data_IF_486955496966
#
_entry.id   IF_486955496966
#
_cell.length_a   1.000
_cell.length_b   1.000
_cell.length_c   1.000
_cell.angle_alpha   90.00
_cell.angle_beta   90.00
_cell.angle_gamma   90.00
#
_symmetry.space_group_name_H-M   'P 1'
#
loop_
_entity.id
_entity.type
_entity.pdbx_description
1 polymer ?
#
# COMPACT_ATOMS: atom_id res chain seq x y z
N UNK A 1 -17.33 15.13 12.32
CA UNK A 1 -15.89 15.27 12.28
C UNK A 1 -15.59 15.74 10.65
N UNK A 2 -14.45 16.98 10.34
CA UNK A 2 -13.64 17.49 9.24
C UNK A 2 -12.57 15.98 9.55
N UNK A 3 -12.86 14.65 8.37
CA UNK A 3 -11.60 13.92 8.22
C UNK A 3 -10.38 14.63 7.47
N UNK A 4 -9.24 15.25 7.83
CA UNK A 4 -8.37 15.66 7.18
C UNK A 4 -7.51 14.44 6.77
N UNK A 5 -7.92 14.61 5.40
CA UNK A 5 -7.57 12.85 4.81
C UNK A 5 -5.45 13.65 4.67
N UNK A 6 -5.01 13.03 5.55
CA UNK A 6 -3.47 13.96 5.07
C UNK A 6 -3.07 12.85 4.27
N UNK A 7 -3.09 12.85 3.33
CA UNK A 7 -2.40 11.85 2.19
C UNK A 7 -0.82 11.63 2.13
N UNK A 8 -0.32 10.65 2.06
CA UNK A 8 1.22 10.95 2.27
C UNK A 8 1.45 11.81 1.17
N UNK A 9 2.38 13.31 1.43
CA UNK A 9 2.82 13.87 0.90
C UNK A 9 3.70 13.82 -0.08
N UNK A 10 3.43 14.16 -1.53
CA UNK A 10 4.28 13.96 -3.04
C UNK A 10 5.89 13.43 -2.43
N UNK A 11 6.38 14.16 -2.07
CA UNK A 11 7.92 13.38 -1.56
C UNK A 11 8.04 11.98 -0.90
N UNK A 12 6.88 11.49 0.18
CA UNK A 12 6.54 10.36 0.86
C UNK A 12 5.90 9.23 -0.10
N UNK A 13 5.97 9.72 -1.10
CA UNK A 13 5.13 8.55 -2.07
C UNK A 13 6.53 8.39 -2.99
N UNK A 14 6.97 9.39 -3.18
CA UNK A 14 8.33 9.46 -4.32
C UNK A 14 9.01 8.12 -3.67
N UNK A 15 9.85 8.18 -2.63
CA UNK A 15 10.62 7.66 -1.47
C UNK A 15 9.69 6.41 -1.09
N UNK A 16 8.70 5.96 -1.17
CA UNK A 16 8.01 4.51 -1.10
C UNK A 16 7.60 3.84 -2.73
N UNK A 17 7.96 4.61 -3.71
CA UNK A 17 8.02 4.34 -4.99
C UNK A 17 9.44 3.61 -5.19
N UNK A 18 10.61 4.69 -5.13
CA UNK A 18 11.56 4.55 -5.33
C UNK A 18 12.65 3.04 -4.27
N UNK A 19 11.65 3.08 -3.22
CA UNK A 19 11.97 1.68 -2.41
C UNK A 19 11.22 -0.01 -2.96
N UNK A 20 9.95 0.44 -3.71
CA UNK A 20 9.14 -0.49 -3.82
C UNK A 20 10.33 -1.37 -5.29
N UNK A 21 11.00 -0.27 -5.91
CA UNK A 21 11.60 -0.89 -7.38
C UNK A 21 10.59 -1.65 -7.95
N UNK A 22 9.86 -0.70 -8.50
CA UNK A 22 8.52 -0.67 -9.54
C UNK A 22 9.34 -1.06 -11.02
N UNK A 23 8.54 -2.02 -11.63
CA UNK A 23 9.29 -2.61 -12.63
C UNK A 23 7.42 -2.66 -13.97
N UNK A 24 8.23 -2.51 -15.38
CA UNK A 24 7.05 -2.51 -16.18
C UNK A 24 6.58 -3.87 -15.93
N UNK A 25 4.95 -3.96 -15.97
CA UNK A 25 4.33 -5.22 -15.93
C UNK A 25 3.84 -5.86 -14.50
N UNK A 26 4.81 -4.98 -13.45
CA UNK A 26 4.19 -5.28 -11.83
C UNK A 26 3.04 -5.34 -11.45
N UNK A 27 3.04 -6.47 -10.64
CA UNK A 27 1.39 -6.66 -10.17
C UNK A 27 1.08 -5.92 -8.65
N UNK A 28 0.60 -4.72 -7.98
CA UNK A 28 1.12 -4.26 -6.90
C UNK A 28 -0.36 -4.63 -6.08
N UNK A 29 -0.02 -4.56 -4.93
CA UNK A 29 -1.20 -4.17 -4.08
C UNK A 29 -1.18 -2.77 -2.99
N UNK A 30 -1.87 -2.16 -3.09
CA UNK A 30 -1.55 -1.05 -2.23
C UNK A 30 -2.44 -0.79 -0.82
N UNK A 31 -2.51 -0.37 0.09
CA UNK A 31 -3.36 -0.54 1.61
C UNK A 31 -3.43 0.60 2.22
N UNK A 32 -4.68 1.31 1.91
CA UNK A 32 -4.70 2.91 1.66
C UNK A 32 -4.95 3.68 0.65
N UNK A 33 -5.61 3.25 -0.01
CA UNK A 33 -6.58 4.36 -1.25
C UNK A 33 -6.15 5.87 -1.28
N UNK A 34 -6.94 6.31 0.00
CA UNK A 34 -6.94 7.98 0.47
C UNK A 34 -7.98 8.41 -0.92
N UNK A 35 -6.92 9.43 -1.51
CA UNK A 35 -7.35 9.64 -2.50
C UNK A 35 -7.32 9.11 -4.07
N UNK A 36 -6.83 7.98 -4.10
CA UNK A 36 -6.33 7.42 -6.04
C UNK A 36 -4.74 7.62 -5.89
N UNK A 37 -4.53 8.91 -5.24
CA UNK A 37 -3.38 9.27 -6.38
C UNK A 37 -2.15 8.57 -6.11
N UNK A 38 -1.74 8.18 -4.73
CA UNK A 38 -0.60 6.81 -4.49
C UNK A 38 -0.65 5.76 -5.83
N UNK A 39 -1.87 5.19 -5.98
CA UNK A 39 -2.28 4.23 -6.82
C UNK A 39 -2.11 4.78 -8.13
N UNK A 40 -2.73 5.44 -8.83
CA UNK A 40 -2.17 6.06 -9.84
C UNK A 40 -0.56 6.44 -10.39
N UNK A 41 -0.11 6.91 -9.52
CA UNK A 41 1.73 7.01 -10.12
C UNK A 41 2.37 5.65 -9.88
N UNK A 42 2.08 4.95 -9.08
CA UNK A 42 2.25 3.40 -9.28
C UNK A 42 1.84 2.80 -10.86
N UNK A 43 0.62 3.23 -11.04
CA UNK A 43 -0.28 2.49 -11.99
C UNK A 43 0.62 3.02 -13.63
N UNK A 44 1.13 4.61 -13.68
CA UNK A 44 2.22 5.27 -14.51
C UNK A 44 3.41 4.47 -14.45
N UNK A 45 4.43 4.21 -13.21
CA UNK A 45 5.71 3.52 -13.46
C UNK A 45 5.47 2.14 -13.69
N UNK A 46 4.52 1.22 -13.06
CA UNK A 46 4.57 -0.04 -14.07
C UNK A 46 3.70 -0.15 -15.17
N UNK A 47 3.16 0.87 -16.24
CA UNK A 47 2.72 1.04 -17.68
C UNK A 47 1.70 -0.10 -17.70
N UNK A 48 0.96 -0.24 -18.85
CA UNK A 48 -0.05 -0.55 -19.49
C UNK A 48 -0.12 -1.90 -19.18
N UNK A 49 0.93 -2.56 -18.68
CA UNK A 49 0.94 -3.85 -18.51
C UNK A 49 0.66 -4.08 -17.12
N UNK A 50 1.08 -3.75 -16.26
CA UNK A 50 1.19 -3.29 -14.81
C UNK A 50 -0.32 -3.79 -14.33
N UNK A 51 -0.93 -3.74 -13.38
CA UNK A 51 -2.03 -3.61 -12.48
C UNK A 51 -1.58 -3.68 -11.29
N UNK A 52 -2.54 -2.23 -10.67
CA UNK A 52 -3.02 -1.89 -9.17
C UNK A 52 -3.86 -2.56 -8.67
N UNK A 53 -4.18 -3.36 -7.45
CA UNK A 53 -4.99 -3.23 -6.56
C UNK A 53 -5.24 -2.70 -5.18
N UNK A 54 -5.65 -1.33 -5.11
CA UNK A 54 -5.90 -0.66 -4.23
C UNK A 54 -7.35 -1.42 -3.20
N UNK A 55 -6.58 -1.06 -1.83
CA UNK A 55 -7.94 -1.05 -1.03
C UNK A 55 -8.34 0.07 0.16
N UNK A 56 -9.45 -0.31 0.50
CA UNK A 56 -9.29 1.44 1.38
C UNK A 56 -10.89 0.92 2.41
N UNK A 57 -10.60 1.18 3.59
CA UNK A 57 -11.38 1.03 4.37
C UNK A 57 -12.92 2.01 4.89
N UNK A 58 -12.78 3.46 4.28
CA UNK A 58 -13.79 4.02 4.79
C UNK A 58 -14.35 4.01 3.33
N UNK A 59 -15.97 4.19 3.50
CA UNK A 59 -16.40 4.31 2.14
C UNK A 59 -16.09 6.01 1.66
N UNK A 60 -16.24 6.39 2.51
CA UNK A 60 -16.14 8.13 1.62
C UNK A 60 -14.95 8.50 0.97
N UNK A 61 -13.41 7.79 1.46
CA UNK A 61 -12.43 7.75 0.62
C UNK A 61 -12.54 7.04 -0.41
N UNK A 62 -13.40 5.79 -0.64
CA UNK A 62 -13.72 4.72 -1.79
C UNK A 62 -14.23 5.94 -2.85
N UNK A 63 -15.41 6.39 -2.13
CA UNK A 63 -16.43 7.25 -3.30
C UNK A 63 -15.24 8.29 -3.50
N UNK A 64 -14.08 9.08 -3.27
CA UNK A 64 -13.11 9.73 -3.23
C UNK A 64 -12.33 9.44 -4.21
N UNK A 65 -11.48 8.51 -4.08
CA UNK A 65 -10.92 7.65 -4.73
C UNK A 65 -11.19 6.96 -6.26
N UNK A 66 -12.16 7.13 -6.07
CA UNK A 66 -13.20 6.08 -7.40
C UNK A 66 -13.03 7.30 -8.35
N UNK A 67 -13.70 8.56 -7.61
CA UNK A 67 -14.18 9.50 -9.05
C UNK A 67 -12.74 10.01 -9.57
N UNK A 68 -11.86 9.90 -8.67
CA UNK A 68 -10.14 10.83 -9.18
C UNK A 68 -9.87 9.68 -9.97
N UNK A 69 -9.71 8.13 -9.63
CA UNK A 69 -9.41 7.77 -10.57
C UNK A 69 -9.77 7.18 -11.83
N UNK A 70 -10.89 7.88 -12.17
CA UNK A 70 -11.98 7.93 -12.87
C UNK A 70 -11.72 9.14 -14.13
N UNK A 71 -11.95 10.01 -13.14
CA UNK A 71 -11.39 11.01 -13.75
C UNK A 71 -10.22 11.24 -14.57
N UNK A 72 -9.28 10.90 -14.11
CA UNK A 72 -7.64 10.85 -14.39
C UNK A 72 -7.60 9.70 -15.06
N UNK A 73 -8.39 8.96 -15.37
CA UNK A 73 -8.14 7.50 -16.93
C UNK A 73 -7.68 6.53 -16.24
N UNK A 74 -7.50 6.28 -14.89
CA UNK A 74 -6.61 5.00 -14.66
C UNK A 74 -7.60 3.98 -14.19
N UNK A 75 -8.87 3.99 -14.42
CA UNK A 75 -10.23 2.75 -14.25
C UNK A 75 -9.71 1.50 -14.98
N UNK A 76 -9.10 1.71 -15.98
CA UNK A 76 -8.51 0.08 -16.66
C UNK A 76 -7.32 -0.38 -15.77
N UNK A 77 -6.27 0.63 -14.97
CA UNK A 77 -5.16 -0.05 -14.89
C UNK A 77 -5.33 -0.38 -13.04
N UNK A 78 -6.29 0.16 -12.26
CA UNK A 78 -6.46 0.17 -11.16
C UNK A 78 -7.57 -0.37 -10.48
N UNK A 79 -7.55 -1.04 -9.54
CA UNK A 79 -8.77 -1.91 -9.21
C UNK A 79 -8.81 -1.38 -7.46
N UNK A 80 -10.37 -0.57 -7.24
CA UNK A 80 -10.46 0.46 -5.95
C UNK A 80 -11.37 -1.29 -5.29
N UNK A 81 -10.84 -1.38 -4.05
CA UNK A 81 -11.82 -2.59 -3.22
C UNK A 81 -11.70 -1.78 -2.08
N UNK A 82 -13.35 -1.77 -1.36
CA UNK A 82 -13.65 -1.69 -0.29
C UNK A 82 -13.35 -2.70 1.04
N UNK A 83 -12.74 -2.22 2.24
CA UNK A 83 -12.23 -3.66 2.78
C UNK A 83 -11.36 -3.14 3.87
N UNK A 84 -10.68 -3.94 4.62
CA UNK A 84 -9.66 -4.20 5.60
C UNK A 84 -8.88 -4.86 4.88
N UNK A 85 -8.06 -3.68 4.38
CA UNK A 85 -6.15 -3.74 3.89
C UNK A 85 -5.70 -4.50 4.58
N UNK A 86 -5.72 -4.59 5.99
CA UNK A 86 -4.52 -5.26 7.03
C UNK A 86 -4.86 -7.20 6.78
N UNK A 87 -5.69 -7.37 5.57
CA UNK A 87 -5.72 -8.95 5.29
C UNK A 87 -5.34 -9.06 3.59
N UNK A 88 -4.94 -7.73 3.38
CA UNK A 88 -4.58 -8.37 2.39
C UNK A 88 -5.46 -8.47 1.26
N UNK A 89 -5.42 -8.68 -0.23
CA UNK A 89 -6.59 -9.08 -1.34
C UNK A 89 -5.94 -10.51 -1.97
N UNK A 90 -6.34 -11.40 -1.32
CA UNK A 90 -5.62 -12.88 -1.65
C UNK A 90 -6.12 -13.14 -2.43
N UNK A 91 -7.59 -12.48 -3.18
CA UNK A 91 -8.25 -13.53 -4.85
C UNK A 91 -7.44 -13.11 -5.65
N UNK A 92 -6.21 -11.87 -5.86
CA UNK A 92 -5.59 -11.64 -7.15
C UNK A 92 -3.80 -11.98 -6.73
N UNK A 93 -3.88 -12.76 -5.12
CA UNK A 93 -2.18 -12.78 -4.75
C UNK A 93 -1.97 -13.73 -5.85
N UNK A 94 -0.47 -14.07 -6.13
CA UNK A 94 0.64 -13.39 -5.52
C UNK A 94 0.94 -11.94 -6.09
N UNK A 95 1.40 -11.19 -5.09
CA UNK A 95 1.79 -9.80 -6.05
C UNK A 95 3.16 -9.58 -5.63
N UNK A 96 3.96 -8.59 -6.94
CA UNK A 96 4.94 -8.50 -7.18
C UNK A 96 5.50 -7.33 -6.07
N UNK A 97 4.33 -6.23 -5.63
CA UNK A 97 5.00 -5.14 -4.77
C UNK A 97 4.02 -5.13 -3.77
N UNK A 98 3.61 -5.11 -2.68
CA UNK A 98 3.09 -4.20 -1.10
C UNK A 98 3.53 -3.30 -0.81
N UNK A 99 2.32 -2.20 -1.30
CA UNK A 99 2.74 -0.87 -0.19
C UNK A 99 2.16 -0.69 0.61
N UNK A 100 1.95 0.19 2.08
CA UNK A 100 1.06 0.67 2.58
C UNK A 100 1.16 1.72 3.54
N UNK A 101 0.05 2.66 3.04
CA UNK A 101 0.32 3.85 3.38
C UNK A 101 -0.39 4.12 4.48
N UNK A 102 -0.44 3.12 5.59
CA UNK A 102 -0.88 3.30 6.89
C UNK A 102 -0.06 2.82 8.30
N UNK A 103 0.02 2.86 8.82
CA UNK A 103 1.31 2.28 10.19
C UNK A 103 0.48 1.23 10.85
N UNK A 104 1.04 0.05 10.77
CA UNK A 104 0.91 -1.19 11.31
C UNK A 104 1.76 -0.94 12.84
N UNK A 105 1.23 -2.40 13.75
CA UNK A 105 1.90 -2.35 15.26
C UNK A 105 3.17 -2.93 14.81
N UNK A 106 2.93 -4.39 13.79
CA UNK A 106 3.70 -5.51 13.41
C UNK A 106 3.56 -5.17 11.54
N UNK A 107 4.23 -5.93 11.01
CA UNK A 107 3.96 -6.46 9.70
C UNK A 107 3.29 -7.41 9.64
N UNK A 108 1.81 -7.41 8.92
CA UNK A 108 0.86 -8.01 8.95
C UNK A 108 1.15 -9.18 7.95
N UNK A 109 1.22 -10.66 8.73
CA UNK A 109 1.27 -11.68 7.96
C UNK A 109 1.02 -12.09 6.94
N UNK A 110 -0.82 -11.91 6.51
CA UNK A 110 -0.99 -12.08 5.63
C UNK A 110 -0.81 -11.26 4.14
N UNK A 111 -0.03 -10.43 4.00
CA UNK A 111 0.73 -9.28 3.61
C UNK A 111 1.71 -10.01 2.27
N UNK A 112 2.74 -10.35 3.72
CA UNK A 112 4.02 -10.77 3.33
C UNK A 112 3.81 -12.48 2.91
N UNK A 113 2.66 -13.05 3.59
CA UNK A 113 2.52 -14.33 2.61
C UNK A 113 1.64 -14.31 1.10
N UNK A 114 1.16 -13.14 1.15
CA UNK A 114 0.25 -12.38 -0.50
C UNK A 114 1.44 -11.67 -1.60
N UNK A 115 2.66 -11.87 -0.90
CA UNK A 115 3.73 -11.17 -1.68
C UNK A 115 4.62 -12.31 -2.09
N UNK A 116 4.87 -12.34 -3.54
CA UNK A 116 5.46 -13.19 -4.01
C UNK A 116 7.10 -13.59 -3.98
N UNK A 117 7.83 -14.79 -3.80
CA UNK A 117 9.64 -15.08 -3.58
C UNK A 117 9.85 -13.60 -4.82
N UNK A 118 11.03 -12.75 -4.47
CA UNK A 118 11.38 -11.84 -5.20
C UNK A 118 10.90 -10.96 -5.20
N UNK A 119 9.59 -10.66 -4.19
CA UNK A 119 8.68 -9.47 -4.17
C UNK A 119 9.55 -8.19 -3.07
N UNK A 120 8.95 -7.42 -3.08
CA UNK A 120 8.94 -6.12 -1.79
C UNK A 120 7.48 -6.03 -1.10
N UNK A 121 7.79 -5.54 -0.28
CA UNK A 121 6.73 -4.69 0.52
C UNK A 121 7.30 -4.00 1.49
N UNK A 122 6.87 -2.55 0.90
CA UNK A 122 6.92 -1.20 2.13
C UNK A 122 5.70 -0.91 3.09
N UNK A 123 5.95 -0.88 3.76
CA UNK A 123 5.11 -0.70 5.05
C UNK A 123 5.78 0.42 6.23
N UNK A 124 4.65 1.45 7.17
CA UNK A 124 5.31 1.77 8.22
C UNK A 124 4.75 1.26 9.71
N UNK A 125 5.47 0.65 10.46
CA UNK A 125 5.47 0.29 11.44
C UNK A 125 5.98 0.92 13.15
N UNK A 126 4.93 0.46 14.08
CA UNK A 126 5.70 1.46 15.18
C UNK A 126 3.97 1.44 15.86
N UNK A 127 3.75 2.37 16.88
CA UNK A 127 2.91 2.87 17.64
C UNK A 127 2.17 4.07 16.70
N UNK A 128 0.47 3.59 17.15
CA UNK A 128 -0.62 4.18 16.87
C UNK A 128 -0.64 5.99 16.24
N UNK A 129 0.35 6.09 17.10
CA UNK A 129 0.63 8.03 17.08
C UNK A 129 2.53 8.21 16.39
N UNK A 130 3.20 7.74 17.36
CA UNK A 130 4.34 7.51 17.30
C UNK A 130 5.11 6.54 18.13
N UNK A 131 6.54 6.42 18.31
CA UNK A 131 7.32 6.46 16.76
C UNK A 131 6.97 5.62 16.05
N UNK A 132 7.31 5.61 14.88
CA UNK A 132 6.53 4.74 13.51
C UNK A 132 8.04 4.40 12.96
N UNK A 133 8.55 3.74 12.09
CA UNK A 133 9.61 3.25 10.98
C UNK A 133 8.93 2.94 9.43
N UNK A 134 9.68 3.70 8.51
CA UNK A 134 9.33 3.01 7.38
C UNK A 134 10.33 1.64 7.01
N UNK A 135 9.27 0.32 6.84
CA UNK A 135 10.28 -0.94 6.58
C UNK A 135 10.38 -1.22 5.34
N UNK A 136 10.97 -1.71 4.82
CA UNK A 136 11.32 -2.44 3.61
C UNK A 136 11.61 -3.72 4.05
N UNK A 137 10.52 -4.38 3.33
CA UNK A 137 10.36 -6.09 3.22
C UNK A 137 10.49 -6.64 2.17
N UNK A 138 12.07 -7.54 1.66
CA UNK A 138 12.54 -7.97 0.96
C UNK A 138 11.77 -9.64 0.59
N UNK A 139 11.38 -10.34 0.32
CA UNK A 139 10.79 -12.16 0.15
C UNK A 139 12.23 -12.85 -0.78
N UNK A 140 13.28 -13.20 -0.71
CA UNK A 140 13.73 -14.00 -1.56
C UNK A 140 13.30 -14.96 -2.39
N UNK A 141 13.82 -15.84 -3.25
CA UNK A 141 13.17 -17.05 -4.02
C UNK A 141 12.92 -18.32 -3.20
N UNK A 142 13.70 -18.21 -2.09
CA UNK A 142 13.51 -19.36 -0.58
C UNK A 142 11.87 -19.48 0.11
N UNK A 143 11.32 -17.70 -0.19
CA UNK A 143 10.78 -17.67 0.88
C UNK A 143 11.32 -16.44 2.15
N UNK A 144 12.57 -16.18 2.44
CA UNK A 144 12.69 -16.06 3.48
C UNK A 144 13.24 -14.80 3.61
N UNK A 145 12.58 -13.93 4.82
CA UNK A 145 12.30 -12.49 4.48
C UNK A 145 13.43 -11.67 5.10
N UNK A 146 13.76 -10.51 4.68
CA UNK A 146 14.75 -9.67 5.18
C UNK A 146 14.28 -8.42 5.12
N UNK A 147 14.66 -7.67 6.63
CA UNK A 147 13.47 -5.89 6.93
C UNK A 147 14.97 -5.11 6.70
N UNK A 148 14.57 -4.13 6.33
CA UNK A 148 15.96 -2.91 6.52
C UNK A 148 15.02 -1.68 6.37
N UNK A 149 15.81 -1.11 7.52
CA UNK A 149 14.82 0.14 7.91
C UNK A 149 14.87 1.10 7.03
N UNK A 150 14.02 2.33 6.33
CA UNK A 150 14.02 3.13 5.32
C UNK A 150 14.31 4.53 6.26
N UNK A 151 14.00 4.42 7.77
CA UNK A 151 13.87 5.74 8.67
C UNK A 151 12.28 6.06 9.50
N UNK A 152 12.98 7.33 10.46
CA UNK A 152 11.36 7.45 10.86
C UNK A 152 10.50 8.31 9.91
N UNK A 153 9.21 8.00 10.19
CA UNK A 153 8.13 8.55 9.35
C UNK A 153 6.50 8.86 10.49
N UNK A 154 6.25 9.12 9.69
CA UNK A 154 4.54 9.74 10.83
C UNK A 154 3.26 9.58 9.45
N UNK A 155 1.96 8.44 9.67
CA UNK A 155 1.51 7.90 9.20
C UNK A 155 0.35 7.70 10.66
N UNK A 156 -1.07 7.60 9.53
CA UNK A 156 -2.18 7.53 10.08
C UNK A 156 -1.89 5.69 10.58
N UNK A 157 -2.86 5.08 11.56
CA UNK A 157 -2.97 4.14 11.88
C UNK A 157 -3.56 2.97 10.96
N UNK A 158 -3.29 1.83 10.85
CA UNK A 158 -3.68 0.99 10.13
C UNK A 158 -4.96 0.08 10.58
N UNK A 159 -6.07 0.59 10.36
CA UNK A 159 -7.22 0.02 11.08
C UNK A 159 -7.64 -1.11 10.52
N UNK A 160 -7.46 -2.81 11.24
CA UNK A 160 -8.36 -3.69 10.94
C UNK A 160 -7.59 -5.25 12.02
N UNK A 161 -8.04 -5.98 11.64
CA UNK A 161 -7.98 -7.33 12.20
C UNK A 161 -6.26 -7.59 12.25
N UNK A 162 -5.64 -7.47 11.50
CA UNK A 162 -3.98 -7.25 12.07
C UNK A 162 -3.67 -5.85 11.85
N UNK A 163 -4.06 -5.14 12.43
CA UNK A 163 -3.72 -3.66 12.20
C UNK A 163 -4.09 -3.05 13.40
N UNK A 164 -4.58 -2.24 13.72
CA UNK A 164 -4.82 -1.38 15.25
C UNK A 164 -6.20 -1.48 15.58
N UNK A 165 -7.12 -1.70 16.82
CA UNK A 165 -8.18 -1.76 16.60
C UNK A 165 -9.08 -0.16 16.67
N UNK A 166 -9.98 0.22 16.33
CA UNK A 166 -10.60 1.33 16.28
C UNK A 166 -10.82 1.74 17.06
#
# INVERSE_FOLDING_TARGET
>A
MRHTVIGAGRYMVAIMNEALELRIGNKVLEVGAGSGYHAATVAEQIGPQGHVYTIELVPELVKLARSNLEEAGYSDRVTLVQGDGSLGYPDRAPYDRIVVTAAAPKIPHPLVAQLRPGGILIIPVGGRLFPQELVKVRKDEKGRIERTSLGGVAFVPLIGKEGFDL
#
